data_IF_868072135383
#
_entry.id   IF_868072135383
#
_cell.length_a   1.000
_cell.length_b   1.000
_cell.length_c   1.000
_cell.angle_alpha   90.00
_cell.angle_beta   90.00
_cell.angle_gamma   90.00
#
_symmetry.space_group_name_H-M   'P 1'
#
loop_
_entity.id
_entity.type
_entity.pdbx_description
1 polymer ?
#
# COMPACT_ATOMS: atom_id res chain seq x y z
N UNK A 1 10.47 15.39 5.77
CA UNK A 1 9.82 15.66 4.24
C UNK A 1 8.74 14.11 4.33
N UNK A 2 7.42 14.50 3.67
CA UNK A 2 6.55 13.34 3.68
C UNK A 2 6.97 12.76 2.34
N UNK A 3 6.74 11.40 2.33
CA UNK A 3 6.94 10.50 1.01
C UNK A 3 5.54 10.10 0.64
N UNK A 4 6.02 10.50 -1.18
CA UNK A 4 4.77 9.84 -2.05
C UNK A 4 4.97 8.25 -2.53
N UNK A 5 4.30 7.40 -2.20
CA UNK A 5 4.35 6.29 -2.84
C UNK A 5 3.17 6.39 -4.27
N UNK A 6 3.66 6.11 -5.39
CA UNK A 6 2.80 5.91 -6.40
C UNK A 6 2.45 4.31 -6.60
N UNK A 7 1.05 3.76 -7.09
CA UNK A 7 0.34 2.55 -7.24
C UNK A 7 0.40 2.54 -8.49
N UNK A 8 1.45 1.50 -8.99
CA UNK A 8 1.72 1.49 -10.53
C UNK A 8 1.06 0.04 -10.75
N UNK A 9 0.53 -0.10 -11.88
CA UNK A 9 0.19 -1.11 -12.78
C UNK A 9 0.36 -1.45 -13.89
N UNK A 10 1.81 -0.99 -14.80
CA UNK A 10 2.10 -0.96 -15.96
C UNK A 10 3.56 -0.01 -15.67
N UNK A 11 4.59 -0.41 -16.39
CA UNK A 11 6.31 -0.10 -16.44
C UNK A 11 6.03 1.60 -16.67
N UNK A 12 5.27 1.32 -17.81
CA UNK A 12 4.55 3.30 -17.92
C UNK A 12 4.37 4.03 -16.57
N UNK A 13 3.58 3.59 -15.57
CA UNK A 13 2.97 4.03 -14.87
C UNK A 13 4.09 3.93 -13.75
N UNK A 14 4.60 2.94 -13.33
CA UNK A 14 6.17 2.62 -12.73
C UNK A 14 7.28 4.05 -12.90
N UNK A 15 7.60 4.26 -14.23
CA UNK A 15 8.70 5.09 -14.91
C UNK A 15 7.81 6.73 -14.22
N UNK A 16 7.10 6.84 -14.91
CA UNK A 16 5.85 8.28 -14.36
C UNK A 16 5.58 8.53 -12.77
N UNK A 17 5.85 7.36 -12.31
CA UNK A 17 6.06 7.62 -11.14
C UNK A 17 7.39 7.89 -9.87
N UNK A 18 8.52 7.24 -10.78
CA UNK A 18 9.76 7.95 -10.58
C UNK A 18 10.28 9.07 -11.11
N UNK A 19 10.03 9.92 -12.63
CA UNK A 19 10.28 10.39 -13.20
C UNK A 19 9.47 12.04 -12.62
N UNK A 20 8.31 11.07 -12.09
CA UNK A 20 7.34 12.77 -11.31
C UNK A 20 8.09 13.05 -9.65
N UNK A 21 9.59 11.74 -9.16
CA UNK A 21 9.88 12.46 -8.41
C UNK A 21 9.15 11.67 -6.82
N UNK A 22 8.49 10.48 -6.94
CA UNK A 22 7.80 9.60 -6.18
C UNK A 22 8.72 9.19 -5.52
N UNK A 23 8.61 8.84 -4.06
CA UNK A 23 10.26 7.83 -3.18
C UNK A 23 10.04 6.74 -3.27
N UNK A 24 8.70 5.96 -3.50
CA UNK A 24 8.59 4.50 -4.44
C UNK A 24 7.24 4.44 -4.68
N UNK A 25 7.61 3.03 -5.59
CA UNK A 25 6.66 2.55 -6.28
C UNK A 25 6.07 1.45 -5.41
N UNK A 26 4.21 1.03 -5.78
CA UNK A 26 3.70 -0.02 -4.90
C UNK A 26 3.49 -0.25 -6.41
N UNK A 27 3.58 -1.69 -6.69
CA UNK A 27 3.91 -2.55 -8.13
C UNK A 27 2.88 -3.29 -7.98
N UNK A 28 1.42 -3.20 -9.13
CA UNK A 28 0.27 -4.22 -9.01
C UNK A 28 -0.52 -4.23 -10.57
N UNK A 29 -1.33 -5.23 -10.59
CA UNK A 29 -2.26 -5.24 -11.46
C UNK A 29 -3.74 -4.99 -11.10
N UNK A 30 -4.41 -5.31 -12.19
CA UNK A 30 -5.70 -4.93 -11.90
C UNK A 30 -5.90 -3.80 -10.76
N UNK A 31 -5.63 -2.49 -11.37
CA UNK A 31 -6.07 -1.35 -10.46
C UNK A 31 -7.95 -1.21 -10.00
N UNK A 32 -8.59 -1.54 -11.33
CA UNK A 32 -10.01 -1.74 -11.54
C UNK A 32 -10.64 -2.09 -10.02
N UNK A 33 -10.08 -3.48 -9.40
CA UNK A 33 -10.52 -4.61 -8.50
C UNK A 33 -9.82 -4.31 -7.15
N UNK A 34 -8.90 -3.05 -6.86
CA UNK A 34 -8.22 -2.56 -6.02
C UNK A 34 -6.46 -3.61 -6.34
N UNK A 35 -6.10 -3.62 -6.89
CA UNK A 35 -5.10 -4.54 -7.30
C UNK A 35 -5.20 -5.64 -7.03
N UNK A 36 -4.28 -6.78 -7.39
CA UNK A 36 -3.71 -8.09 -7.63
C UNK A 36 -2.20 -7.85 -7.47
N UNK A 37 -1.91 -9.46 -7.54
CA UNK A 37 -0.21 -9.76 -7.97
C UNK A 37 0.13 -9.76 -9.11
N UNK A 38 0.99 -8.53 -9.37
CA UNK A 38 1.31 -8.32 -10.94
C UNK A 38 2.24 -9.87 -11.06
N UNK A 39 2.37 -10.11 -12.20
CA UNK A 39 3.04 -11.19 -12.68
C UNK A 39 4.36 -10.80 -12.87
N UNK A 40 5.16 -12.41 -12.72
CA UNK A 40 6.84 -12.15 -12.40
C UNK A 40 7.55 -11.46 -13.57
N UNK A 41 7.29 -11.12 -14.66
CA UNK A 41 7.93 -10.47 -15.75
C UNK A 41 7.09 -9.24 -15.40
N UNK A 42 6.18 -8.78 -15.14
CA UNK A 42 6.29 -6.85 -14.73
C UNK A 42 7.04 -6.83 -13.51
N UNK A 43 7.15 -7.56 -12.55
CA UNK A 43 7.82 -7.19 -10.93
C UNK A 43 9.44 -7.14 -11.90
N UNK A 44 10.22 -8.33 -12.61
CA UNK A 44 11.63 -8.25 -12.77
C UNK A 44 11.67 -6.95 -13.59
N UNK A 45 11.24 -6.55 -14.61
CA UNK A 45 11.23 -5.18 -15.52
C UNK A 45 11.12 -4.28 -14.69
N UNK A 46 10.41 -4.30 -13.60
CA UNK A 46 9.97 -2.71 -12.83
C UNK A 46 11.52 -2.71 -12.09
N UNK A 47 11.85 -3.88 -11.22
CA UNK A 47 13.06 -4.35 -10.46
C UNK A 47 14.23 -3.65 -11.77
N UNK A 48 14.86 -3.79 -12.77
CA UNK A 48 15.48 -3.43 -13.12
C UNK A 48 15.53 -2.14 -13.76
N UNK A 49 14.25 -1.38 -14.24
CA UNK A 49 14.59 -0.35 -14.85
C UNK A 49 13.84 0.62 -13.38
N UNK A 50 13.90 0.86 -12.13
CA UNK A 50 13.62 1.19 -11.61
C UNK A 50 14.64 2.33 -10.62
N UNK A 51 14.91 3.10 -10.41
CA UNK A 51 16.43 3.21 -8.98
C UNK A 51 15.64 3.65 -7.88
N UNK A 52 14.68 3.70 -7.98
CA UNK A 52 13.40 3.93 -6.49
C UNK A 52 12.42 2.68 -6.00
N UNK A 53 12.64 2.64 -4.69
CA UNK A 53 12.29 1.44 -4.02
C UNK A 53 11.27 0.68 -4.72
N UNK A 54 11.05 -0.77 -5.23
CA UNK A 54 9.79 -1.24 -5.72
C UNK A 54 9.14 -1.80 -4.18
N UNK A 55 8.05 -1.56 -3.99
CA UNK A 55 7.23 -2.83 -3.26
C UNK A 55 6.09 -3.59 -4.00
N UNK A 56 5.38 -4.81 -4.04
CA UNK A 56 4.88 -5.81 -4.63
C UNK A 56 3.78 -5.48 -3.93
N UNK A 57 2.50 -5.49 -4.49
CA UNK A 57 1.21 -5.90 -4.15
C UNK A 57 0.92 -7.42 -3.99
N UNK A 58 1.31 -8.51 -2.81
CA UNK A 58 0.64 -9.44 -2.98
C UNK A 58 -1.00 -9.96 -2.33
N UNK A 59 -1.19 -9.91 -3.78
CA UNK A 59 -3.12 -10.37 -3.17
C UNK A 59 -3.47 -11.28 -4.23
N UNK A 60 -3.77 -12.59 -4.27
CA UNK A 60 -3.77 -13.49 -4.92
C UNK A 60 -5.28 -13.33 -5.61
N UNK A 61 -6.16 -12.86 -5.80
CA UNK A 61 -7.01 -12.85 -6.24
C UNK A 61 -8.43 -11.30 -5.61
N UNK A 62 -9.13 -10.64 -6.61
CA UNK A 62 -10.12 -9.54 -6.18
C UNK A 62 -10.91 -10.25 -5.14
N UNK A 63 -12.07 -9.33 -3.97
CA UNK A 63 -12.71 -9.99 -3.36
C UNK A 63 -12.05 -9.48 -1.94
N UNK A 64 -12.95 -10.54 -0.93
CA UNK A 64 -12.10 -9.90 0.39
C UNK A 64 -11.03 -10.61 0.85
N UNK A 65 -10.60 -11.17 1.79
CA UNK A 65 -9.21 -10.72 2.48
C UNK A 65 -8.93 -11.94 3.12
N UNK A 66 -10.16 -12.88 3.11
CA UNK A 66 -10.06 -14.15 3.87
C UNK A 66 -10.03 -15.28 2.56
N UNK A 67 -8.39 -15.55 2.90
CA UNK A 67 -7.60 -16.75 2.34
C UNK A 67 -7.65 -18.07 2.74
N UNK A 68 -7.87 -18.88 1.85
CA UNK A 68 -7.88 -20.08 1.82
C UNK A 68 -6.19 -20.37 2.24
N UNK A 69 -5.87 -22.10 2.63
CA UNK A 69 -4.53 -22.12 3.12
C UNK A 69 -4.11 -22.49 1.80
N UNK A 70 -4.58 -22.89 0.41
CA UNK A 70 -4.00 -22.64 -0.91
C UNK A 70 -3.20 -21.03 -1.05
N UNK A 71 -4.52 -19.93 -1.17
CA UNK A 71 -3.70 -19.15 -1.74
C UNK A 71 -2.69 -18.10 -0.40
N UNK A 72 -3.09 -18.74 0.58
CA UNK A 72 -1.56 -18.45 1.40
C UNK A 72 -0.38 -18.87 0.91
N UNK A 73 -0.45 -20.56 0.83
CA UNK A 73 1.26 -21.03 0.15
C UNK A 73 1.23 -20.17 -1.39
N UNK A 74 0.57 -19.64 -2.26
CA UNK A 74 0.88 -18.66 -3.18
C UNK A 74 1.18 -17.68 -2.75
N UNK A 75 0.56 -16.60 -1.84
CA UNK A 75 0.87 -15.30 -1.20
C UNK A 75 2.48 -15.60 -0.89
N UNK A 76 2.45 -16.85 -0.47
CA UNK A 76 4.09 -16.95 0.45
C UNK A 76 5.26 -17.27 -0.76
N UNK A 77 5.12 -17.71 -1.84
CA UNK A 77 5.89 -18.18 -3.19
C UNK A 77 5.71 -16.53 -3.73
N UNK A 78 4.96 -16.03 -3.60
CA UNK A 78 5.47 -14.77 -4.57
C UNK A 78 5.95 -13.88 -3.37
N UNK A 79 5.71 -13.56 -2.45
CA UNK A 79 6.74 -13.17 -1.47
C UNK A 79 7.87 -13.89 -1.57
N UNK A 80 8.28 -14.77 -1.63
CA UNK A 80 9.88 -15.53 -1.69
C UNK A 80 10.64 -15.14 -2.58
N UNK A 81 9.67 -14.77 -4.23
CA UNK A 81 10.16 -14.46 -5.73
C UNK A 81 10.48 -13.08 -5.31
N UNK A 82 9.55 -11.83 -4.85
CA UNK A 82 10.06 -10.97 -3.94
C UNK A 82 11.57 -10.46 -3.33
N UNK A 83 12.00 -11.58 -2.29
CA UNK A 83 13.00 -11.33 -1.65
C UNK A 83 13.86 -11.93 -2.73
N UNK A 84 14.06 -12.79 -3.28
CA UNK A 84 15.30 -13.29 -4.01
C UNK A 84 15.34 -12.40 -5.37
N UNK A 85 14.64 -11.66 -5.90
CA UNK A 85 15.15 -10.66 -6.77
C UNK A 85 15.33 -9.16 -6.12
N UNK A 86 15.46 -9.54 -4.56
CA UNK A 86 15.94 -7.69 -4.45
C UNK A 86 14.91 -6.80 -4.20
N UNK A 87 13.66 -7.03 -4.24
CA UNK A 87 12.71 -6.39 -3.86
C UNK A 87 12.72 -5.57 -2.68
N UNK A 88 12.32 -3.61 -2.18
CA UNK A 88 12.51 -3.63 -1.11
C UNK A 88 11.52 -3.87 -0.14
N UNK A 89 10.55 -3.87 -0.18
CA UNK A 89 9.19 -4.60 0.44
C UNK A 89 7.81 -5.29 -0.02
N UNK A 90 7.12 -5.40 0.45
CA UNK A 90 6.13 -6.26 0.23
C UNK A 90 4.85 -5.70 0.65
N UNK A 91 3.59 -5.63 0.09
CA UNK A 91 2.27 -5.23 0.87
C UNK A 91 1.48 -6.09 0.52
N UNK A 92 0.98 -6.35 1.68
CA UNK A 92 -0.52 -7.69 2.02
C UNK A 92 -1.54 -7.47 3.07
N UNK A 93 -2.05 -8.37 3.54
CA UNK A 93 -3.66 -8.40 4.25
C UNK A 93 -4.02 -8.67 4.38
N UNK A 94 -4.38 -10.04 5.76
CA UNK A 94 -5.19 -11.41 5.45
C UNK A 94 -5.94 -11.29 6.69
N UNK A 95 -7.30 -11.44 6.40
CA UNK A 95 -8.79 -11.21 7.44
C UNK A 95 -8.88 -12.51 8.18
N UNK A 96 -9.57 -12.68 8.95
CA UNK A 96 -10.74 -13.66 9.29
C UNK A 96 -11.83 -13.53 8.68
N UNK A 97 -12.69 -14.41 9.20
CA UNK A 97 -14.08 -14.57 8.06
C UNK A 97 -14.56 -13.67 9.12
N UNK A 98 -14.94 -13.31 10.63
CA UNK A 98 -15.15 -12.24 10.77
C UNK A 98 -14.44 -10.95 10.53
N UNK A 99 -13.71 -10.30 9.97
CA UNK A 99 -12.97 -9.32 9.83
C UNK A 99 -12.28 -8.70 10.31
N UNK A 100 -11.42 -9.13 11.28
CA UNK A 100 -10.36 -8.94 12.16
C UNK A 100 -8.65 -9.19 11.31
N UNK A 101 -8.03 -9.13 12.38
CA UNK A 101 -6.99 -9.24 11.46
C UNK A 101 -6.23 -10.99 11.77
N UNK A 102 -5.90 -11.43 10.58
CA UNK A 102 -5.70 -13.06 10.96
C UNK A 102 -3.79 -12.81 11.15
N UNK A 103 -4.01 -12.90 12.27
CA UNK A 103 -2.43 -13.13 13.13
C UNK A 103 -1.43 -14.29 12.84
N UNK A 104 -2.28 -15.16 12.48
CA UNK A 104 -1.66 -16.87 12.22
C UNK A 104 -1.26 -16.27 10.71
N UNK A 105 -2.21 -16.05 9.73
CA UNK A 105 -1.58 -15.74 8.33
C UNK A 105 -0.63 -14.71 8.37
N UNK A 106 -0.90 -13.64 8.66
CA UNK A 106 0.05 -12.60 9.16
C UNK A 106 1.64 -12.91 9.50
N UNK A 107 1.54 -13.47 10.59
CA UNK A 107 2.50 -13.76 10.55
C UNK A 107 3.78 -14.67 9.84
N UNK A 108 2.73 -15.57 9.11
CA UNK A 108 3.75 -16.60 8.18
C UNK A 108 4.05 -15.50 7.06
N UNK A 109 3.43 -14.86 6.66
CA UNK A 109 3.64 -13.75 5.49
C UNK A 109 4.90 -12.52 5.82
N UNK A 110 4.71 -12.60 7.33
CA UNK A 110 6.04 -11.82 7.35
C UNK A 110 7.08 -12.20 7.89
N UNK A 111 7.22 -13.66 8.04
CA UNK A 111 8.43 -14.75 8.07
C UNK A 111 8.42 -15.04 6.46
N UNK A 112 7.66 -15.12 5.49
CA UNK A 112 8.85 -15.25 4.62
C UNK A 112 8.61 -13.88 3.39
N UNK A 113 8.25 -12.36 4.14
CA UNK A 113 9.13 -11.33 3.50
C UNK A 113 10.71 -10.98 4.11
N UNK A 114 11.13 -12.16 5.27
CA UNK A 114 12.30 -11.99 5.46
C UNK A 114 12.52 -10.53 6.06
N UNK A 115 13.84 -9.74 5.09
CA UNK A 115 14.65 -8.63 5.50
C UNK A 115 13.55 -7.33 4.32
N UNK A 116 12.44 -7.52 4.10
CA UNK A 116 11.35 -7.00 2.89
C UNK A 116 10.41 -6.28 4.34
N UNK A 117 10.80 -4.76 3.50
CA UNK A 117 9.97 -3.73 4.45
C UNK A 117 8.22 -4.43 4.13
N UNK A 118 7.23 -4.37 5.23
CA UNK A 118 5.85 -5.21 4.86
C UNK A 118 4.54 -3.26 5.69
N UNK A 119 4.11 -3.54 4.51
CA UNK A 119 3.11 -2.53 4.19
C UNK A 119 1.55 -3.55 4.52
N UNK A 120 0.91 -3.00 5.53
CA UNK A 120 -0.54 -3.81 5.80
C UNK A 120 -1.78 -2.61 4.64
N UNK A 121 -2.03 -3.48 3.79
CA UNK A 121 -3.44 -2.97 3.28
C UNK A 121 -3.97 -2.49 3.14
N UNK A 122 -4.86 -1.89 2.56
CA UNK A 122 -6.40 -1.49 2.60
C UNK A 122 -7.50 -2.78 2.62
N UNK A 123 -6.82 -3.89 3.51
CA UNK A 123 -7.80 -4.78 4.02
C UNK A 123 -7.86 -3.88 5.64
N UNK A 124 -7.28 -3.32 5.90
CA UNK A 124 -7.47 -2.37 7.38
C UNK A 124 -8.84 -1.55 7.78
N UNK A 125 -9.35 -1.09 6.22
CA UNK A 125 -10.26 -0.51 6.10
C UNK A 125 -11.56 -1.46 6.02
N UNK A 126 -11.28 -2.65 5.97
CA UNK A 126 -12.67 -3.33 5.98
C UNK A 126 -12.76 -4.09 7.46
N UNK A 127 -12.09 -3.89 8.16
CA UNK A 127 -11.84 -4.37 9.82
C UNK A 127 -13.30 -3.71 10.69
N UNK A 128 -13.55 -4.61 11.61
CA UNK A 128 -14.77 -4.84 12.33
C UNK A 128 -13.99 -3.61 13.29
N UNK A 129 -12.80 -3.24 13.66
CA UNK A 129 -12.47 -2.32 14.44
C UNK A 129 -11.16 -1.67 13.70
N UNK A 130 -10.89 -0.50 13.80
CA UNK A 130 -9.70 -0.31 13.12
C UNK A 130 -8.53 0.25 14.45
N UNK A 131 -9.05 0.77 15.31
CA UNK A 131 -8.12 0.45 16.72
C UNK A 131 -7.63 -0.89 17.51
N UNK A 132 -8.14 -1.68 17.35
CA UNK A 132 -8.28 -2.89 17.77
C UNK A 132 -7.00 -3.33 16.97
N UNK A 133 -7.35 -3.13 15.60
CA UNK A 133 -6.44 -3.77 14.12
C UNK A 133 -5.31 -3.35 13.82
N UNK A 134 -4.95 -2.30 14.66
CA UNK A 134 -3.74 -0.86 14.67
C UNK A 134 -3.07 -1.54 15.60
N UNK A 135 -3.52 -1.71 17.32
CA UNK A 135 -2.68 -2.79 18.19
C UNK A 135 -2.28 -4.11 18.02
N UNK A 136 -3.08 -4.65 16.73
CA UNK A 136 -2.72 -6.57 16.85
C UNK A 136 -2.04 -5.77 15.56
N UNK A 137 -1.62 -5.48 15.06
CA UNK A 137 -0.63 -5.26 13.95
C UNK A 137 1.11 -4.05 14.52
N UNK A 138 1.05 -3.77 15.38
CA UNK A 138 2.03 -3.03 16.36
C UNK A 138 2.50 -4.49 17.04
N UNK A 139 1.49 -4.95 17.48
CA UNK A 139 2.26 -6.81 18.34
C UNK A 139 2.93 -7.33 17.25
N UNK A 140 2.37 -7.27 16.18
CA UNK A 140 2.82 -8.24 14.99
C UNK A 140 3.95 -7.31 14.61
N UNK A 141 4.78 -6.49 14.75
CA UNK A 141 5.30 -5.93 13.99
C UNK A 141 5.73 -5.10 12.82
N UNK A 142 4.28 -4.97 12.40
CA UNK A 142 4.29 -4.25 10.92
C UNK A 142 4.54 -2.88 10.95
N UNK A 143 5.18 -2.46 10.50
CA UNK A 143 5.89 -1.24 10.18
C UNK A 143 4.56 -0.50 9.55
N UNK A 144 4.17 -0.36 8.81
CA UNK A 144 3.49 0.66 7.96
C UNK A 144 1.73 0.52 7.57
N UNK A 145 0.60 1.16 7.54
CA UNK A 145 -0.41 0.43 7.64
C UNK A 145 -1.41 1.39 6.17
N UNK A 146 -1.54 1.23 5.34
CA UNK A 146 -2.14 1.78 4.42
C UNK A 146 -3.88 1.92 4.40
N UNK A 147 -4.59 3.19 5.05
CA UNK A 147 -5.77 3.27 4.68
C UNK A 147 -6.33 4.39 4.36
N UNK A 148 -7.52 4.22 4.66
CA UNK A 148 -8.71 5.91 4.36
C UNK A 148 -9.07 6.11 5.34
N UNK A 149 -9.17 5.69 6.56
CA UNK A 149 -10.12 5.69 7.94
C UNK A 149 -11.27 4.74 7.70
N UNK A 150 -11.29 3.62 7.18
CA UNK A 150 -12.52 2.61 6.62
C UNK A 150 -13.64 3.79 5.96
N UNK A 151 -13.39 4.61 5.28
CA UNK A 151 -14.60 5.51 4.62
C UNK A 151 -13.88 5.32 2.91
N UNK A 152 -15.18 5.89 2.09
CA UNK A 152 -14.60 5.74 0.82
C UNK A 152 -13.36 6.28 0.16
N UNK A 153 -12.53 7.39 0.79
CA UNK A 153 -11.73 8.26 0.60
C UNK A 153 -11.41 8.80 1.98
N UNK A 154 -9.52 8.81 1.81
CA UNK A 154 -8.91 9.91 3.10
C UNK A 154 -9.69 11.22 3.68
N UNK A 155 -10.25 11.90 2.03
CA UNK A 155 -10.65 12.83 2.33
C UNK A 155 -12.17 12.85 3.72
N UNK A 156 -12.86 11.56 3.31
CA UNK A 156 -14.23 11.68 3.82
C UNK A 156 -13.88 10.48 5.31
N UNK A 157 -12.69 10.02 5.61
CA UNK A 157 -11.93 9.37 6.83
C UNK A 157 -10.70 10.09 7.34
N UNK A 158 -11.07 11.57 7.13
CA UNK A 158 -9.82 12.55 7.90
C UNK A 158 -9.67 12.12 9.17
N UNK A 159 -11.01 12.54 10.02
CA UNK A 159 -11.26 12.32 11.34
C UNK A 159 -10.55 11.13 12.14
N UNK A 160 -11.25 9.79 11.66
CA UNK A 160 -10.65 8.56 11.81
C UNK A 160 -9.01 8.81 11.45
N UNK A 161 -8.52 9.10 10.64
CA UNK A 161 -7.00 9.00 9.90
C UNK A 161 -6.20 9.89 10.95
N UNK A 162 -6.91 11.17 11.39
CA UNK A 162 -5.94 11.44 12.74
C UNK A 162 -5.80 10.78 13.84
N UNK A 163 -7.12 10.44 14.53
CA UNK A 163 -7.00 9.53 15.61
C UNK A 163 -6.03 8.13 15.68
N UNK A 164 -6.27 7.89 14.18
CA UNK A 164 -5.00 7.02 13.64
C UNK A 164 -3.59 7.27 14.25
N UNK A 165 -3.25 8.40 13.40
CA UNK A 165 -1.89 9.03 13.57
C UNK A 165 -1.79 8.93 15.11
N UNK A 166 -2.60 9.77 15.83
CA UNK A 166 -2.14 10.06 17.32
C UNK A 166 -2.08 8.57 17.74
N UNK A 167 -2.96 8.19 17.63
CA UNK A 167 -2.74 6.20 18.64
C UNK A 167 -1.54 5.59 17.89
N UNK A 168 -1.16 5.45 16.25
CA UNK A 168 0.27 4.91 15.92
C UNK A 168 1.21 5.64 16.69
N UNK A 169 1.04 7.07 17.02
CA UNK A 169 2.47 7.25 17.86
C UNK A 169 3.93 7.30 16.76
N UNK A 170 4.60 6.99 17.23
CA UNK A 170 6.45 7.01 16.59
C UNK A 170 6.39 5.31 16.23
N UNK A 171 5.32 4.52 16.74
CA UNK A 171 5.63 3.21 16.87
C UNK A 171 5.29 1.97 15.21
N UNK A 172 4.25 3.29 14.32
CA UNK A 172 3.50 2.17 13.40
C UNK A 172 3.48 3.59 11.86
N UNK A 173 3.50 3.59 11.16
CA UNK A 173 3.49 4.55 10.22
C UNK A 173 2.02 4.44 9.59
N UNK A 174 1.33 5.49 9.46
CA UNK A 174 0.02 5.50 8.65
C UNK A 174 -0.10 6.34 7.65
N UNK A 175 0.22 5.58 6.28
CA UNK A 175 0.20 6.33 4.75
C UNK A 175 -1.66 5.49 4.62
N UNK A 176 -1.41 7.57 4.30
CA UNK A 176 -2.69 8.14 3.75
C UNK A 176 -2.77 7.51 2.25
N UNK A 177 -4.16 6.89 2.41
CA UNK A 177 -4.40 6.18 1.03
C UNK A 177 -6.14 6.39 0.49
N UNK A 178 -6.96 6.10 -1.18
CA UNK A 178 -8.23 6.19 -1.23
C UNK A 178 -8.28 7.36 -1.54
N UNK A 179 -8.16 7.79 -3.05
CA UNK A 179 -8.53 9.38 -3.85
C UNK A 179 -7.41 10.60 -3.06
N UNK A 180 -5.80 9.88 -2.98
CA UNK A 180 -5.28 11.07 -2.99
C UNK A 180 -4.94 11.88 -3.94
N UNK A 181 -5.23 13.42 -4.11
CA UNK A 181 -5.27 14.34 -5.17
C UNK A 181 -4.40 15.53 -5.14
N UNK A 182 -4.13 16.44 -5.74
CA UNK A 182 -3.37 17.80 -5.74
C UNK A 182 -4.71 18.41 -5.03
N UNK A 183 -5.92 18.51 -5.62
CA UNK A 183 -7.21 19.06 -4.31
C UNK A 183 -7.17 19.20 -3.36
N UNK A 184 -6.80 17.88 -2.87
CA UNK A 184 -7.07 17.10 -1.04
C UNK A 184 -5.84 17.31 -0.36
N UNK A 185 -4.65 17.24 -0.92
CA UNK A 185 -3.34 16.71 -0.54
C UNK A 185 -3.43 17.96 0.49
N UNK A 186 -3.74 19.22 0.95
CA UNK A 186 -2.90 20.40 1.76
C UNK A 186 -4.21 19.87 2.65
N UNK A 187 -5.15 19.62 2.93
CA UNK A 187 -5.87 19.32 3.67
C UNK A 187 -5.77 18.07 4.32
N UNK A 188 -5.04 17.44 3.93
CA UNK A 188 -4.51 15.67 4.41
C UNK A 188 -3.27 16.01 5.04
N UNK A 189 -2.67 17.27 4.73
CA UNK A 189 -1.44 17.15 5.03
C UNK A 189 -1.44 17.78 6.83
N UNK A 190 -2.63 18.32 6.98
CA UNK A 190 -2.93 18.93 8.28
C UNK A 190 -3.32 18.19 9.41
N UNK A 191 -3.54 16.85 9.49
CA UNK A 191 -3.48 16.02 9.98
C UNK A 191 -2.09 15.25 10.44
N UNK A 192 -0.78 15.62 10.30
CA UNK A 192 0.54 15.18 10.50
C UNK A 192 0.85 14.08 9.90
N UNK A 193 0.19 13.19 8.79
CA UNK A 193 0.62 12.12 7.88
C UNK A 193 1.87 12.54 7.66
N UNK A 194 3.06 11.52 7.46
CA UNK A 194 4.48 11.24 6.99
C UNK A 194 4.09 10.72 5.80
N UNK A 195 3.38 9.57 5.11
CA UNK A 195 3.20 8.83 4.01
C UNK A 195 1.60 9.17 3.33
N UNK A 196 1.80 9.30 1.72
CA UNK A 196 0.84 9.50 1.12
C UNK A 196 1.30 8.27 0.05
N UNK A 197 0.06 7.74 -0.40
CA UNK A 197 -0.48 6.55 -1.11
C UNK A 197 -1.38 7.30 -2.36
N UNK A 198 -0.98 7.54 -3.68
CA UNK A 198 -1.71 7.47 -4.75
C UNK A 198 -1.93 6.92 -6.24
N UNK A 199 -2.86 6.23 -7.11
CA UNK A 199 -2.48 5.41 -8.23
C UNK A 199 -2.02 6.90 -9.17
N UNK A 200 -2.55 8.39 -8.77
CA UNK A 200 -2.43 9.02 -9.69
C UNK A 200 -2.96 8.87 -11.02
N UNK A 201 -3.70 8.44 -11.08
CA UNK A 201 -4.43 8.31 -12.47
C UNK A 201 -5.56 9.22 -12.79
N UNK A 202 -5.99 9.47 -14.20
CA UNK A 202 -6.81 10.53 -14.58
C UNK A 202 -8.00 9.50 -15.45
N UNK A 203 -9.47 9.80 -14.96
CA UNK A 203 -10.41 9.28 -14.68
C UNK A 203 -10.28 8.16 -16.33
N UNK A 204 -9.84 8.86 -17.44
CA UNK A 204 -9.62 8.21 -19.13
C UNK A 204 -8.38 7.63 -18.91
N UNK A 205 -7.45 7.65 -18.26
CA UNK A 205 -6.23 7.40 -18.12
C UNK A 205 -6.08 6.15 -17.97
N UNK A 206 -4.81 4.98 -18.58
CA UNK A 206 -3.91 3.96 -18.51
C UNK A 206 -3.36 3.78 -17.86
N UNK A 207 -2.89 4.67 -17.94
CA UNK A 207 -1.02 5.28 -17.00
C UNK A 207 -1.02 6.36 -15.79
N UNK A 208 -0.48 6.08 -14.71
CA UNK A 208 -0.36 7.50 -13.85
C UNK A 208 0.09 8.57 -14.86
N UNK A 209 -0.38 9.82 -14.35
CA UNK A 209 -0.04 10.80 -15.10
C UNK A 209 1.61 11.45 -14.32
N UNK A 210 2.02 12.10 -15.42
CA UNK A 210 3.56 12.49 -14.70
C UNK A 210 3.09 14.02 -14.19
N UNK A 211 2.40 14.67 -14.54
CA UNK A 211 1.97 15.87 -14.12
C UNK A 211 0.84 15.83 -12.57
N UNK A 212 0.07 15.00 -12.30
CA UNK A 212 -0.38 14.87 -11.54
C UNK A 212 0.59 14.23 -10.11
N UNK A 213 1.34 13.52 -10.64
CA UNK A 213 2.52 13.03 -10.04
C UNK A 213 3.48 14.36 -9.40
N UNK A 214 3.96 15.04 -10.61
CA UNK A 214 4.96 16.15 -10.01
C UNK A 214 3.81 17.07 -9.32
N UNK A 215 2.84 17.43 -9.31
CA UNK A 215 1.88 18.15 -8.67
C UNK A 215 2.02 18.47 -7.15
N UNK A 216 1.39 16.39 -6.78
CA UNK A 216 1.59 15.68 -5.49
C UNK A 216 2.87 15.96 -4.37
N UNK A 217 3.84 15.63 -5.70
CA UNK A 217 5.08 15.80 -5.10
C UNK A 217 5.52 17.30 -4.43
N UNK A 218 5.38 18.25 -5.11
CA UNK A 218 5.55 19.66 -4.97
C UNK A 218 4.80 20.00 -4.02
N UNK A 219 3.00 19.32 -3.37
CA UNK A 219 2.56 19.99 -2.36
C UNK A 219 3.06 19.10 -0.93
N UNK A 220 3.66 18.32 -1.34
CA UNK A 220 4.53 17.39 0.08
C UNK A 220 5.83 17.89 0.50
N UNK A 221 6.25 19.01 -0.17
CA UNK A 221 7.73 19.73 -0.01
C UNK A 221 7.64 20.84 0.60
#
# INVERSE_FOLDING_TARGET
MAKLEICASSIESALNAQNGGADRVELCSELAVGGITPSKGLILMAQELLDIPLYVLIRPRSGDFHYSIMELEIMKEDIAFCAEIGCHGVVFGALTQDRRIDQSKTIQLMQAAQFMDVTFHKAFDAVQNQFEALDTLKELGIQRILTSGGAESAAKGIDTLSELIDEADDEMIIMLGGAIRPENIEMLKGIGALEYHSSAMLSDGKHSDLNMIIELRKALI
#
